data_IF_050417571792
#
_entry.id   IF_050417571792
#
_cell.length_a   1.000
_cell.length_b   1.000
_cell.length_c   1.000
_cell.angle_alpha   90.00
_cell.angle_beta   90.00
_cell.angle_gamma   90.00
#
_symmetry.space_group_name_H-M   'P 1'
#
loop_
_entity.id
_entity.type
_entity.pdbx_description
1 polymer ?
#
# COMPACT_ATOMS: atom_id res chain seq x y z
N UNK A 1 0.76 21.39 6.86
CA UNK A 1 0.58 19.48 7.34
C UNK A 1 -0.91 19.55 6.33
N UNK A 2 -0.62 18.31 6.24
CA UNK A 2 -1.78 17.30 5.56
C UNK A 2 -2.83 17.38 6.60
N UNK A 3 -3.88 17.44 6.33
CA UNK A 3 -5.39 17.12 7.04
C UNK A 3 -5.05 15.66 7.57
N UNK A 4 -4.92 15.07 8.98
CA UNK A 4 -5.07 14.25 9.34
C UNK A 4 -7.05 13.76 9.28
N UNK A 5 -7.15 11.97 9.17
CA UNK A 5 -7.99 11.48 8.77
C UNK A 5 -8.62 10.45 10.13
N UNK A 6 -9.58 10.56 10.31
CA UNK A 6 -10.14 9.76 11.58
C UNK A 6 -10.51 8.34 10.87
N UNK A 7 -10.56 7.29 10.83
CA UNK A 7 -10.60 6.09 10.53
C UNK A 7 -11.67 5.20 11.10
N UNK A 8 -13.27 4.83 11.00
CA UNK A 8 -13.59 3.80 12.25
C UNK A 8 -13.78 2.92 10.86
N UNK A 9 -13.45 1.36 11.42
CA UNK A 9 -13.62 0.40 10.62
C UNK A 9 -13.90 -0.88 11.32
N UNK A 10 -14.27 -2.45 10.34
CA UNK A 10 -14.37 -2.96 11.42
C UNK A 10 -15.04 -4.61 10.26
N UNK A 11 -15.05 -5.24 10.41
CA UNK A 11 -15.17 -6.53 9.85
C UNK A 11 -17.05 -7.28 10.09
N UNK A 12 -17.91 -7.23 9.21
CA UNK A 12 -19.08 -8.30 9.64
C UNK A 12 -18.62 -9.27 10.56
N UNK A 13 -19.76 -10.34 10.73
CA UNK A 13 -19.95 -11.76 11.23
C UNK A 13 -20.55 -12.28 9.21
N UNK A 14 -20.56 -13.61 9.19
CA UNK A 14 -20.98 -13.73 8.21
C UNK A 14 -22.56 -12.95 7.58
N UNK A 15 -22.96 -12.91 6.50
CA UNK A 15 -24.33 -12.20 6.13
C UNK A 15 -24.61 -13.44 5.40
N UNK A 16 -26.17 -12.98 4.89
CA UNK A 16 -27.18 -13.76 3.93
C UNK A 16 -26.71 -13.12 2.78
N UNK A 17 -26.22 -13.91 2.19
CA UNK A 17 -26.09 -13.91 0.31
C UNK A 17 -26.90 -13.83 -0.29
N UNK A 18 -28.42 -14.11 0.00
CA UNK A 18 -29.44 -13.80 -0.90
C UNK A 18 -29.47 -12.44 -0.65
N UNK A 19 -29.34 -11.50 -0.06
CA UNK A 19 -29.45 -10.04 0.52
C UNK A 19 -28.58 -9.45 -0.04
N UNK A 20 -27.33 -10.12 0.06
CA UNK A 20 -25.95 -9.31 -0.31
C UNK A 20 -25.33 -10.68 -1.83
N UNK A 21 -25.99 -10.62 -2.79
CA UNK A 21 -25.41 -11.88 -3.74
C UNK A 21 -23.94 -11.28 -4.30
N UNK A 22 -23.43 -10.54 -3.80
CA UNK A 22 -21.87 -9.65 -4.41
C UNK A 22 -21.29 -10.91 -3.55
N UNK A 23 -21.62 -11.35 -2.29
CA UNK A 23 -20.37 -11.80 -1.73
C UNK A 23 -20.27 -13.25 -1.86
N UNK A 24 -20.87 -13.61 -3.55
CA UNK A 24 -20.96 -14.94 -3.31
C UNK A 24 -19.96 -14.88 -4.90
N UNK A 25 -19.43 -13.61 -5.09
CA UNK A 25 -18.63 -13.34 -6.34
C UNK A 25 -17.42 -14.02 -6.12
N UNK A 26 -16.80 -14.25 -7.13
CA UNK A 26 -15.12 -15.57 -6.96
C UNK A 26 -14.13 -14.34 -6.42
N UNK A 27 -14.02 -13.49 -7.17
CA UNK A 27 -13.14 -12.08 -6.71
C UNK A 27 -13.48 -11.16 -5.96
N UNK A 28 -12.75 -10.90 -4.44
CA UNK A 28 -13.18 -9.60 -3.87
C UNK A 28 -13.48 -7.81 -4.79
N UNK A 29 -14.89 -7.51 -4.55
CA UNK A 29 -15.05 -6.35 -4.79
C UNK A 29 -14.96 -5.25 -4.10
N UNK A 30 -14.39 -3.95 -4.28
CA UNK A 30 -14.31 -3.36 -3.32
C UNK A 30 -14.87 -2.11 -4.00
N UNK A 31 -16.11 -1.00 -3.32
CA UNK A 31 -16.44 -0.40 -3.88
C UNK A 31 -15.77 1.10 -2.73
N UNK A 32 -15.28 2.37 -2.98
CA UNK A 32 -15.22 3.38 -2.48
C UNK A 32 -16.27 4.41 -2.85
N UNK A 33 -16.44 4.94 -1.84
CA UNK A 33 -17.69 6.09 -1.93
C UNK A 33 -17.32 7.20 -1.30
N UNK A 34 -17.47 8.62 -1.79
CA UNK A 34 -16.89 9.70 -1.47
C UNK A 34 -18.24 10.69 -1.18
N UNK A 35 -18.60 10.90 0.05
CA UNK A 35 -20.10 11.55 0.11
C UNK A 35 -19.86 13.20 -0.12
N UNK A 36 -20.99 12.98 -1.15
CA UNK A 36 -20.97 14.69 -1.40
C UNK A 36 -22.24 15.71 -0.32
N UNK A 37 -21.87 16.84 -0.06
CA UNK A 37 -22.08 17.44 1.29
C UNK A 37 -22.10 16.80 2.48
N UNK A 38 -20.92 15.95 2.56
CA UNK A 38 -20.66 15.15 3.94
C UNK A 38 -19.19 15.42 4.35
N UNK A 39 -18.78 15.44 5.84
CA UNK A 39 -17.21 15.13 5.60
C UNK A 39 -16.56 13.89 5.49
N UNK A 40 -17.53 12.69 5.54
CA UNK A 40 -17.10 11.35 5.11
C UNK A 40 -16.92 11.10 4.19
N UNK A 41 -16.16 9.56 3.50
CA UNK A 41 -15.77 9.02 2.92
C UNK A 41 -15.76 7.14 3.06
N UNK A 42 -16.60 6.10 2.32
CA UNK A 42 -16.44 4.97 2.99
C UNK A 42 -16.12 4.34 2.27
N UNK A 43 -15.55 2.92 2.18
CA UNK A 43 -15.66 1.54 1.30
C UNK A 43 -16.40 0.42 2.08
N UNK A 44 -16.58 -0.50 1.42
CA UNK A 44 -16.84 -1.70 1.41
C UNK A 44 -16.32 -2.56 0.46
N UNK A 45 -15.43 -3.87 0.89
CA UNK A 45 -14.95 -4.83 0.50
C UNK A 45 -15.57 -6.30 0.98
N UNK A 46 -15.32 -6.95 0.04
CA UNK A 46 -15.91 -8.53 0.25
C UNK A 46 -14.85 -8.95 0.31
N UNK A 47 -14.93 -9.84 1.68
CA UNK A 47 -13.73 -10.70 2.07
C UNK A 47 -14.54 -12.60 2.18
N UNK A 48 -13.56 -13.73 2.32
CA UNK A 48 -13.98 -14.58 2.12
C UNK A 48 -14.55 -14.85 3.55
N UNK A 49 -15.71 -16.09 3.30
CA UNK A 49 -16.78 -16.32 4.55
C UNK A 49 -18.00 -15.28 4.37
N UNK A 50 -18.69 -14.84 3.26
CA UNK A 50 -19.53 -14.36 3.45
C UNK A 50 -19.70 -12.66 3.95
N UNK A 51 -18.78 -11.95 3.95
CA UNK A 51 -18.19 -10.65 5.30
C UNK A 51 -18.06 -9.66 4.32
N UNK A 52 -18.16 -8.96 5.23
CA UNK A 52 -18.03 -7.19 4.35
C UNK A 52 -16.47 -7.04 5.43
N UNK A 53 -15.41 -6.45 5.18
CA UNK A 53 -14.65 -5.20 5.53
C UNK A 53 -15.07 -3.97 5.39
N UNK A 54 -14.84 -2.89 6.10
CA UNK A 54 -15.28 -1.80 5.74
C UNK A 54 -14.69 -0.70 7.09
N UNK A 55 -14.89 0.39 6.11
CA UNK A 55 -13.97 1.77 6.57
C UNK A 55 -14.76 3.18 6.38
N UNK A 56 -14.77 3.62 7.12
CA UNK A 56 -15.56 5.24 6.89
C UNK A 56 -14.68 6.35 7.40
N UNK A 57 -14.17 7.32 6.95
CA UNK A 57 -13.02 8.15 6.75
C UNK A 57 -13.74 9.40 7.08
N UNK A 58 -12.98 10.32 8.07
CA UNK A 58 -13.87 11.24 7.80
C UNK A 58 -12.75 12.41 7.84
N UNK A 59 -12.64 13.29 7.45
CA UNK A 59 -11.51 14.94 7.35
C UNK A 59 -11.88 15.28 8.58
N UNK A 60 -10.86 15.48 9.08
CA UNK A 60 -10.80 16.55 10.21
C UNK A 60 -10.90 17.88 9.41
N UNK A 61 -11.39 18.95 10.15
CA UNK A 61 -11.35 20.82 9.68
C UNK A 61 -10.47 21.14 9.87
N UNK A 62 -9.90 20.85 10.73
CA UNK A 62 -8.92 22.01 11.69
C UNK A 62 -7.70 21.18 12.06
N UNK A 63 -6.55 21.59 12.57
CA UNK A 63 -5.03 21.27 13.16
C UNK A 63 -6.02 21.37 14.53
N UNK A 64 -6.73 21.93 15.09
CA UNK A 64 -6.97 22.30 16.65
C UNK A 64 -8.03 21.03 17.11
N UNK A 65 -8.99 20.59 16.44
CA UNK A 65 -9.80 19.72 16.46
C UNK A 65 -9.19 18.81 16.45
N UNK A 66 -7.96 18.05 15.34
CA UNK A 66 -7.12 17.42 15.33
C UNK A 66 -6.37 16.99 16.72
N UNK A 67 -5.77 17.86 17.42
CA UNK A 67 -5.09 18.03 18.49
C UNK A 67 -6.10 17.02 19.59
N UNK A 68 -7.54 17.91 19.62
CA UNK A 68 -8.57 17.63 20.44
C UNK A 68 -8.85 16.24 20.53
N UNK A 69 -8.91 15.83 18.93
CA UNK A 69 -9.44 14.52 19.02
C UNK A 69 -8.06 13.54 19.03
N UNK A 70 -6.95 13.63 19.12
CA UNK A 70 -5.96 13.20 19.10
C UNK A 70 -5.91 12.71 20.80
N UNK A 71 -6.28 13.65 21.91
CA UNK A 71 -6.34 13.17 23.37
C UNK A 71 -7.59 12.37 23.36
N UNK A 72 -8.74 12.62 23.13
CA UNK A 72 -9.95 11.71 23.13
C UNK A 72 -9.38 10.40 22.33
N UNK A 73 -8.58 10.17 21.59
CA UNK A 73 -8.76 8.62 20.75
C UNK A 73 -7.81 8.05 21.82
N UNK A 74 -7.50 8.18 22.89
CA UNK A 74 -7.36 7.30 23.89
C UNK A 74 -8.43 6.19 24.25
N UNK A 75 -9.67 6.76 23.78
CA UNK A 75 -11.00 6.17 24.28
C UNK A 75 -11.32 5.14 23.20
N UNK A 76 -10.92 4.15 23.45
CA UNK A 76 -11.14 2.75 22.28
C UNK A 76 -12.62 2.44 22.58
N UNK A 77 -13.27 3.09 23.72
CA UNK A 77 -14.74 2.34 24.06
C UNK A 77 -15.58 2.45 22.50
N UNK A 78 -16.36 1.17 22.55
CA UNK A 78 -17.72 1.87 22.03
C UNK A 78 -18.46 2.67 21.87
N UNK A 79 -18.35 3.69 23.19
CA UNK A 79 -19.77 4.89 23.05
C UNK A 79 -18.68 5.80 22.24
N UNK A 80 -16.91 5.74 22.15
CA UNK A 80 -16.40 6.72 21.75
C UNK A 80 -16.67 6.87 20.09
N UNK A 81 -17.08 5.82 19.47
CA UNK A 81 -17.54 5.31 18.08
C UNK A 81 -19.33 5.90 17.95
N UNK A 82 -20.14 5.90 18.71
CA UNK A 82 -21.43 6.13 18.40
C UNK A 82 -21.95 7.17 17.98
N UNK A 83 -21.38 8.39 18.20
CA UNK A 83 -21.28 10.01 16.79
C UNK A 83 -21.45 10.12 15.31
N UNK A 84 -20.44 8.83 14.92
CA UNK A 84 -20.12 8.68 13.80
C UNK A 84 -20.51 7.60 13.09
N UNK A 85 -21.44 6.30 13.83
CA UNK A 85 -21.73 5.44 13.77
C UNK A 85 -23.63 5.94 13.16
N UNK A 86 -23.74 7.08 13.91
CA UNK A 86 -25.10 7.80 14.15
C UNK A 86 -25.21 8.45 12.28
N UNK A 87 -24.41 9.49 12.40
CA UNK A 87 -24.06 10.08 11.20
C UNK A 87 -24.04 9.25 9.78
N UNK A 88 -23.61 8.10 9.97
CA UNK A 88 -22.61 7.23 8.75
C UNK A 88 -24.37 6.57 8.25
N UNK A 89 -25.31 5.85 9.56
CA UNK A 89 -26.14 4.97 9.78
C UNK A 89 -26.87 4.86 8.26
N UNK A 90 -27.35 5.76 7.46
CA UNK A 90 -27.61 5.85 6.80
C UNK A 90 -27.50 6.06 5.03
N UNK A 91 -26.28 6.08 4.97
CA UNK A 91 -25.62 6.22 3.67
C UNK A 91 -25.51 5.08 3.30
N UNK A 92 -25.62 4.75 1.92
CA UNK A 92 -26.12 3.96 0.89
C UNK A 92 -24.92 3.11 0.52
N UNK A 93 -25.00 1.38 0.79
CA UNK A 93 -23.73 0.87 0.34
C UNK A 93 -24.03 0.69 -1.52
N UNK A 94 -23.17 0.69 -1.88
CA UNK A 94 -23.66 -0.21 -3.77
C UNK A 94 -23.72 -1.42 -3.61
N UNK A 95 -23.52 -2.15 -2.81
CA UNK A 95 -23.93 -3.73 -2.96
C UNK A 95 -25.66 -4.13 -1.89
N UNK A 96 -26.58 -2.47 -1.93
CA UNK A 96 -27.41 -2.79 -1.69
C UNK A 96 -27.28 -2.16 -0.30
N UNK A 97 -28.79 -1.82 0.13
CA UNK A 97 -28.66 -1.71 1.43
C UNK A 97 -28.03 -0.44 2.61
N UNK A 98 -28.05 -0.29 3.93
CA UNK A 98 -27.44 0.93 4.23
C UNK A 98 -26.34 0.25 5.00
N UNK A 99 -25.08 1.38 5.27
CA UNK A 99 -24.53 1.38 5.63
C UNK A 99 -24.48 0.88 7.40
N UNK A 100 -25.13 1.34 8.02
CA UNK A 100 -25.73 0.94 8.99
C UNK A 100 -26.04 -0.39 9.36
N UNK A 101 -26.69 -1.00 8.39
CA UNK A 101 -26.88 -2.40 8.17
C UNK A 101 -25.68 -3.35 8.80
N UNK A 102 -24.64 -3.05 8.11
CA UNK A 102 -22.99 -3.39 7.61
C UNK A 102 -22.70 -3.23 8.96
N UNK A 103 -22.57 -1.85 9.94
CA UNK A 103 -22.29 -1.98 11.37
C UNK A 103 -23.07 -2.58 12.34
N UNK A 104 -23.92 -2.39 11.84
CA UNK A 104 -24.77 -3.37 12.68
C UNK A 104 -24.44 -4.81 12.96
N UNK A 105 -24.12 -5.75 11.76
CA UNK A 105 -24.14 -7.33 11.93
C UNK A 105 -22.03 -7.55 12.42
N UNK A 106 -21.08 -5.85 12.46
CA UNK A 106 -20.14 -5.84 13.24
C UNK A 106 -20.28 -6.35 14.41
N UNK A 107 -19.59 -7.25 14.70
CA UNK A 107 -19.22 -7.70 16.56
C UNK A 107 -18.42 -6.43 16.97
N UNK A 108 -18.71 -5.58 17.92
CA UNK A 108 -18.81 -4.69 18.51
C UNK A 108 -16.89 -4.21 18.52
N UNK A 109 -16.51 -5.44 19.33
CA UNK A 109 -15.20 -5.92 19.29
C UNK A 109 -14.32 -5.72 18.32
N UNK A 110 -14.86 -5.85 16.67
CA UNK A 110 -14.10 -5.76 15.98
C UNK A 110 -14.28 -4.49 15.26
N UNK A 111 -14.62 -3.18 15.50
CA UNK A 111 -14.82 -1.77 15.39
C UNK A 111 -13.60 -1.06 15.70
N UNK A 112 -13.25 -0.69 15.32
CA UNK A 112 -11.66 -0.10 15.61
C UNK A 112 -11.97 1.48 15.10
N UNK A 113 -11.25 2.74 15.79
CA UNK A 113 -11.45 3.51 15.51
C UNK A 113 -9.98 4.23 15.71
N UNK A 114 -9.21 4.66 14.68
CA UNK A 114 -8.02 5.04 14.09
C UNK A 114 -7.96 6.51 14.03
N UNK A 115 -7.06 7.06 14.17
CA UNK A 115 -6.21 8.44 13.72
C UNK A 115 -5.12 8.19 12.54
N UNK A 116 -5.40 8.17 11.67
CA UNK A 116 -4.67 7.95 10.78
C UNK A 116 -3.89 9.19 10.43
N UNK A 117 -2.50 9.39 11.12
CA UNK A 117 -0.95 10.65 10.71
C UNK A 117 -0.26 9.81 10.22
N UNK A 118 0.44 10.60 9.29
CA UNK A 118 1.71 9.84 8.64
C UNK A 118 2.67 10.46 9.06
N UNK A 119 3.52 9.96 9.87
CA UNK A 119 4.74 10.57 10.34
C UNK A 119 5.60 10.04 9.77
N UNK A 120 7.22 10.62 8.85
CA UNK A 120 8.33 10.28 8.77
C UNK A 120 9.42 10.88 9.90
N UNK A 121 10.18 10.03 10.65
CA UNK A 121 11.24 10.06 11.42
C UNK A 121 12.32 9.90 10.31
N UNK A 122 13.15 11.29 11.07
CA UNK A 122 14.78 11.24 10.33
C UNK A 122 15.43 10.16 10.66
N UNK A 123 15.23 10.23 11.91
CA UNK A 123 16.33 9.08 12.99
C UNK A 123 15.13 8.00 13.32
N UNK A 124 16.33 6.65 12.72
CA UNK A 124 15.46 5.49 12.18
C UNK A 124 16.50 4.48 13.26
N UNK A 125 17.63 4.56 13.68
CA UNK A 125 18.23 4.18 14.88
C UNK A 125 19.26 4.68 15.64
N UNK A 126 18.94 3.74 17.13
CA UNK A 126 20.03 4.91 17.82
C UNK A 126 21.35 3.79 18.75
N UNK A 127 21.96 3.56 18.34
CA UNK A 127 23.04 2.42 19.19
C UNK A 127 22.33 1.03 18.97
N UNK A 128 22.61 0.46 19.74
CA UNK A 128 21.76 -1.02 19.08
C UNK A 128 20.09 -1.05 18.75
N UNK A 129 19.73 0.01 18.85
CA UNK A 129 18.21 0.20 18.37
C UNK A 129 17.70 0.80 16.91
N UNK A 130 16.94 -0.48 16.31
CA UNK A 130 16.26 -0.06 15.59
C UNK A 130 15.28 0.55 15.47
N UNK A 131 14.47 1.35 14.78
CA UNK A 131 12.94 1.22 14.00
C UNK A 131 12.61 1.09 12.72
N UNK A 132 11.42 0.00 12.62
CA UNK A 132 10.35 -0.45 11.66
C UNK A 132 9.41 0.56 11.38
N UNK A 133 8.77 0.41 10.54
CA UNK A 133 7.78 0.58 10.09
C UNK A 133 6.39 0.13 10.98
N UNK A 134 5.19 0.78 10.51
CA UNK A 134 3.25 0.68 11.35
C UNK A 134 2.94 -0.25 9.90
N UNK A 135 2.76 0.33 8.39
CA UNK A 135 2.35 -0.47 7.34
C UNK A 135 2.79 -1.76 6.93
N UNK A 136 2.03 -2.78 6.78
CA UNK A 136 2.40 -3.96 6.31
C UNK A 136 3.13 -3.89 5.42
N UNK A 137 2.80 -3.41 4.14
CA UNK A 137 3.89 -3.89 3.15
C UNK A 137 5.17 -2.98 3.02
N UNK A 138 5.63 -1.73 4.28
CA UNK A 138 6.65 -1.04 4.10
C UNK A 138 7.43 -1.65 5.59
N UNK A 139 6.15 -2.45 6.16
CA UNK A 139 7.15 -2.82 7.81
C UNK A 139 7.65 -4.39 7.14
N UNK A 140 7.03 -5.16 6.07
CA UNK A 140 7.80 -5.82 5.22
C UNK A 140 8.68 -5.75 4.79
N UNK A 141 8.79 -4.92 3.91
CA UNK A 141 10.16 -4.21 3.28
C UNK A 141 10.95 -4.17 4.15
N UNK A 142 10.83 -3.26 5.39
CA UNK A 142 11.95 -2.37 6.26
C UNK A 142 12.53 -3.83 7.13
N UNK A 143 11.68 -5.37 7.09
CA UNK A 143 12.35 -6.14 8.18
C UNK A 143 12.94 -7.46 7.06
N UNK A 144 12.94 -7.26 5.93
CA UNK A 144 13.91 -7.72 4.74
C UNK A 144 14.94 -7.21 4.98
N UNK A 145 15.24 -5.86 4.53
CA UNK A 145 16.08 -4.83 4.11
C UNK A 145 17.29 -4.97 5.50
N UNK A 146 16.48 -4.84 6.81
CA UNK A 146 17.50 -4.87 7.58
C UNK A 146 18.25 -5.94 8.29
N UNK A 147 17.25 -7.14 7.52
CA UNK A 147 17.47 -8.85 7.98
C UNK A 147 18.91 -8.83 7.22
N UNK A 148 18.76 -8.00 5.77
CA UNK A 148 19.60 -8.52 4.69
C UNK A 148 21.34 -7.54 5.40
N UNK A 149 21.01 -6.57 5.90
CA UNK A 149 21.89 -5.35 6.52
C UNK A 149 22.71 -6.43 7.53
N UNK A 150 21.88 -7.06 8.62
CA UNK A 150 22.27 -7.93 9.86
C UNK A 150 23.16 -9.07 9.17
N UNK A 151 22.73 -9.35 8.74
CA UNK A 151 23.36 -11.37 7.95
C UNK A 151 24.49 -10.78 7.32
N UNK A 152 24.88 -9.68 6.75
CA UNK A 152 26.03 -9.28 5.74
C UNK A 152 27.12 -8.45 7.36
N UNK A 153 26.43 -8.36 8.55
CA UNK A 153 27.82 -8.18 9.63
C UNK A 153 28.96 -8.90 9.64
N UNK A 154 30.29 -8.38 9.65
CA UNK A 154 31.64 -8.90 10.12
C UNK A 154 31.69 -9.32 11.47
N UNK A 155 31.32 -8.44 12.48
CA UNK A 155 31.06 -8.68 13.78
C UNK A 155 30.05 -8.35 14.44
N UNK A 156 29.71 -8.02 16.10
CA UNK A 156 29.06 -8.06 16.89
C UNK A 156 29.35 -6.36 17.58
N UNK A 157 30.39 -5.85 17.12
CA UNK A 157 30.97 -4.19 17.77
C UNK A 157 29.90 -3.62 17.25
N UNK A 158 29.47 -2.60 18.43
CA UNK A 158 28.66 -1.32 17.97
C UNK A 158 28.94 -0.61 16.56
N UNK A 159 30.15 -0.66 16.10
CA UNK A 159 30.46 0.28 14.95
C UNK A 159 29.55 -0.24 14.08
N UNK A 160 30.11 -1.62 13.96
CA UNK A 160 29.16 -3.05 12.89
C UNK A 160 27.99 -2.72 12.80
N UNK A 161 27.48 -2.46 14.08
CA UNK A 161 25.34 -2.65 14.08
C UNK A 161 24.92 -1.48 13.61
N UNK A 162 25.87 0.07 14.23
CA UNK A 162 25.47 0.96 13.60
C UNK A 162 25.96 1.01 11.94
N UNK A 163 26.35 1.10 11.82
CA UNK A 163 26.61 0.86 9.69
C UNK A 163 25.93 -0.14 9.31
N UNK A 164 25.53 -1.17 9.50
CA UNK A 164 24.47 -2.10 8.93
C UNK A 164 22.90 -1.54 9.29
N UNK A 165 22.77 -0.80 10.67
CA UNK A 165 21.34 0.34 10.76
C UNK A 165 21.60 1.63 9.58
N UNK A 166 22.89 1.87 9.74
CA UNK A 166 22.85 3.06 8.48
C UNK A 166 22.69 3.12 7.35
N UNK A 167 23.32 1.68 6.62
CA UNK A 167 22.46 0.94 5.60
C UNK A 167 21.31 0.67 5.28
N UNK A 168 20.74 -0.33 6.50
CA UNK A 168 19.60 -0.38 5.80
C UNK A 168 18.29 0.60 5.64
N UNK A 169 18.55 2.13 6.60
CA UNK A 169 17.96 3.36 6.30
C UNK A 169 18.11 3.92 5.13
N UNK A 170 19.70 4.10 4.78
CA UNK A 170 20.03 4.72 3.31
C UNK A 170 19.12 4.07 2.18
N UNK A 171 18.91 2.55 2.21
CA UNK A 171 18.49 2.04 1.45
C UNK A 171 16.83 2.33 1.57
N UNK A 172 16.22 1.85 2.65
CA UNK A 172 14.69 2.45 2.33
C UNK A 172 14.16 3.89 2.83
N UNK A 173 14.70 4.41 3.28
CA UNK A 173 14.33 6.34 3.50
C UNK A 173 13.72 6.97 2.63
N UNK A 174 14.71 6.62 1.50
CA UNK A 174 14.05 7.20 0.36
C UNK A 174 11.76 6.61 -0.48
N UNK A 175 12.86 5.43 -0.38
CA UNK A 175 10.95 4.80 -0.73
C UNK A 175 9.98 4.85 0.60
N UNK A 176 10.30 5.07 1.78
CA UNK A 176 9.58 5.41 2.93
C UNK A 176 9.29 6.91 2.24
N UNK A 177 9.86 7.87 2.06
CA UNK A 177 9.28 9.22 2.24
C UNK A 177 8.67 9.64 0.79
N UNK A 178 9.16 8.31 0.03
CA UNK A 178 8.20 8.66 -1.13
C UNK A 178 6.97 8.26 -0.90
N UNK A 179 6.85 6.88 -0.14
CA UNK A 179 5.46 6.27 -0.25
C UNK A 179 4.76 7.34 0.77
N UNK A 180 5.05 7.89 1.63
CA UNK A 180 4.24 8.67 2.77
C UNK A 180 4.03 10.32 1.40
N UNK A 181 4.71 11.01 0.86
CA UNK A 181 4.29 11.40 -0.16
C UNK A 181 3.19 11.02 -1.07
N UNK A 182 3.44 10.25 -1.86
CA UNK A 182 2.14 9.33 -2.37
C UNK A 182 0.78 8.96 -1.64
N UNK A 183 0.57 8.86 -0.31
CA UNK A 183 -0.22 8.33 0.42
C UNK A 183 -0.93 9.66 0.28
N UNK A 184 -0.46 10.52 1.26
CA UNK A 184 -0.82 12.13 0.93
C UNK A 184 -1.84 12.82 -0.12
N UNK A 185 -1.27 12.61 -1.07
CA UNK A 185 -1.81 12.71 -2.42
C UNK A 185 -2.99 11.45 -2.85
N UNK A 186 -2.96 10.50 -2.56
CA UNK A 186 -4.18 9.11 -2.36
C UNK A 186 -4.88 9.80 -1.75
N UNK A 187 -5.06 9.79 -0.19
CA UNK A 187 -5.68 10.59 0.55
C UNK A 187 -6.54 11.98 0.43
N UNK A 188 -6.34 12.43 -0.06
CA UNK A 188 -6.76 13.82 -0.98
C UNK A 188 -8.21 13.31 -2.37
N UNK A 189 -7.17 12.41 -3.00
CA UNK A 189 -7.88 12.06 -4.32
C UNK A 189 -9.16 10.84 -3.60
N UNK A 190 -8.88 10.27 -2.80
CA UNK A 190 -10.14 9.41 -2.25
C UNK A 190 -11.36 9.79 -1.19
N UNK A 191 -10.66 10.72 -0.16
CA UNK A 191 -11.45 10.66 0.80
C UNK A 191 -11.19 12.44 1.14
N UNK A 192 -10.57 13.36 0.48
CA UNK A 192 -10.02 14.71 0.69
C UNK A 192 -11.57 15.25 0.26
N UNK A 193 -12.35 16.14 1.38
CA UNK A 193 -13.60 16.80 1.48
C UNK A 193 -13.70 17.97 1.08
N UNK A 194 -12.29 19.28 0.87
CA UNK A 194 -12.23 20.44 0.69
C UNK A 194 -12.39 20.81 -1.04
N UNK A 195 -12.70 21.83 -1.27
CA UNK A 195 -12.82 22.13 -2.77
C UNK A 195 -11.36 22.23 -3.14
N UNK A 196 -10.21 22.37 -2.59
CA UNK A 196 -9.03 21.91 -3.25
C UNK A 196 -8.72 20.48 -3.69
N UNK A 197 -9.61 19.92 -2.53
CA UNK A 197 -9.37 18.59 -2.85
C UNK A 197 -10.19 17.89 -4.04
N UNK A 198 -11.62 18.28 -3.83
CA UNK A 198 -12.38 18.50 -5.35
C UNK A 198 -11.85 18.86 -6.31
N UNK A 199 -10.87 19.87 -6.47
CA UNK A 199 -10.26 19.91 -7.74
C UNK A 199 -9.09 19.24 -7.95
N UNK A 200 -8.38 18.68 -7.28
CA UNK A 200 -7.55 17.66 -7.56
C UNK A 200 -7.95 16.19 -8.02
N UNK A 201 -8.69 15.98 -7.40
CA UNK A 201 -8.90 14.96 -8.13
C UNK A 201 -10.10 15.21 -8.47
N UNK A 202 -10.23 15.82 -9.35
CA UNK A 202 -11.60 15.90 -10.50
C UNK A 202 -10.02 15.87 -11.88
N UNK A 203 -8.85 16.78 -11.37
CA UNK A 203 -8.27 17.01 -12.70
C UNK A 203 -7.49 15.34 -12.43
N UNK A 204 -7.10 14.55 -11.44
CA UNK A 204 -6.54 13.35 -11.65
C UNK A 204 -6.94 12.68 -12.25
N UNK A 205 -8.38 12.10 -12.06
CA UNK A 205 -9.36 11.40 -12.40
C UNK A 205 -9.72 11.42 -13.88
N UNK A 206 -9.78 13.10 -14.31
CA UNK A 206 -10.31 12.95 -15.72
C UNK A 206 -9.11 13.06 -16.65
N UNK A 207 -7.87 14.05 -16.30
CA UNK A 207 -6.71 14.06 -17.24
C UNK A 207 -5.82 13.54 -16.62
N UNK A 208 -5.31 13.33 -16.07
CA UNK A 208 -4.20 11.88 -16.07
C UNK A 208 -4.31 10.95 -16.71
N UNK A 209 -3.40 11.06 -17.69
CA UNK A 209 -3.86 9.58 -18.60
C UNK A 209 -3.13 8.26 -17.95
N UNK A 210 -3.94 7.35 -18.28
CA UNK A 210 -3.71 5.92 -17.99
C UNK A 210 -2.17 5.65 -18.25
N UNK A 211 -1.61 5.28 -18.93
CA UNK A 211 -0.13 5.24 -18.83
C UNK A 211 0.92 5.52 -18.14
N UNK A 212 0.26 7.06 -17.41
CA UNK A 212 1.11 7.96 -16.45
C UNK A 212 0.89 7.26 -14.66
N UNK A 213 -0.68 6.99 -15.12
CA UNK A 213 -0.88 5.97 -14.15
C UNK A 213 -0.26 4.59 -13.58
N UNK A 214 -0.51 3.81 -14.73
CA UNK A 214 -0.19 2.55 -14.81
C UNK A 214 2.07 2.25 -14.73
N UNK A 215 2.31 3.69 -15.60
CA UNK A 215 3.72 3.62 -14.95
C UNK A 215 4.11 3.79 -13.59
N UNK A 216 3.40 4.68 -13.24
CA UNK A 216 3.39 4.71 -11.32
C UNK A 216 2.99 3.80 -10.55
N UNK A 217 2.32 3.25 -10.66
CA UNK A 217 1.48 2.09 -10.02
C UNK A 217 2.48 0.78 -10.26
N UNK A 218 3.17 0.96 -11.64
CA UNK A 218 4.23 -0.25 -11.90
C UNK A 218 5.83 0.08 -10.91
N UNK A 219 5.83 1.36 -10.95
CA UNK A 219 6.76 1.29 -9.94
C UNK A 219 6.93 1.13 -8.68
N UNK A 220 6.09 1.33 -8.70
CA UNK A 220 5.53 0.89 -7.14
C UNK A 220 5.40 -0.20 -6.52
N UNK A 221 4.70 -1.37 -7.59
CA UNK A 221 5.10 -2.39 -7.30
C UNK A 221 6.48 -2.81 -7.47
N UNK A 222 7.13 -2.20 -8.41
CA UNK A 222 8.28 -3.48 -8.69
C UNK A 222 9.69 -2.97 -7.22
N UNK A 223 9.26 -2.29 -6.26
CA UNK A 223 10.10 -2.12 -4.90
C UNK A 223 9.72 -3.72 -4.12
N UNK A 224 10.14 -4.74 -4.51
CA UNK A 224 9.95 -5.88 -3.82
C UNK A 224 11.28 -6.86 -3.05
N UNK A 225 12.02 -5.97 -2.32
CA UNK A 225 13.29 -6.43 -1.87
C UNK A 225 12.55 -7.95 -1.22
N UNK A 226 13.66 -8.75 -1.16
CA UNK A 226 13.56 -10.38 -0.40
C UNK A 226 15.48 -10.59 -0.11
N UNK A 227 15.34 -11.90 1.13
CA UNK A 227 16.29 -12.19 1.72
C UNK A 227 17.55 -12.40 0.36
N UNK A 228 18.88 -11.64 1.01
CA UNK A 228 19.42 -11.53 -0.32
C UNK A 228 20.41 -13.22 -0.14
N UNK A 229 20.36 -13.86 1.07
CA UNK A 229 21.15 -15.05 1.44
C UNK A 229 19.85 -16.54 1.19
N UNK A 230 18.44 -16.11 0.60
CA UNK A 230 18.03 -17.05 0.51
C UNK A 230 17.76 -17.29 -0.88
N UNK A 231 17.10 -18.01 -1.65
CA UNK A 231 16.98 -18.67 -2.88
C UNK A 231 15.82 -17.30 -3.47
N UNK A 232 16.16 -16.60 -4.45
CA UNK A 232 15.40 -15.93 -4.90
C UNK A 232 14.08 -16.02 -5.75
N UNK A 233 12.92 -15.94 -5.32
CA UNK A 233 11.77 -16.45 -5.69
C UNK A 233 11.38 -15.80 -7.15
N UNK A 234 11.36 -16.68 -8.32
CA UNK A 234 11.23 -16.30 -9.51
C UNK A 234 10.27 -14.92 -9.67
N UNK A 235 10.05 -14.36 -10.29
CA UNK A 235 9.05 -12.71 -10.59
C UNK A 235 7.50 -13.86 -11.46
N UNK A 236 6.43 -13.78 -10.17
CA UNK A 236 5.28 -14.07 -11.14
C UNK A 236 4.33 -12.88 -11.55
N UNK A 237 4.73 -11.57 -11.45
CA UNK A 237 3.79 -10.96 -11.89
C UNK A 237 4.55 -9.86 -13.35
N UNK A 238 3.37 -8.61 -14.17
CA UNK A 238 3.99 -8.70 -15.59
C UNK A 238 4.74 -7.24 -14.91
N UNK A 239 5.36 -6.58 -13.58
CA UNK A 239 6.51 -5.89 -13.40
C UNK A 239 7.93 -6.53 -12.62
N UNK A 240 8.94 -6.57 -13.59
CA UNK A 240 10.04 -6.89 -12.90
C UNK A 240 10.49 -6.57 -11.69
N UNK A 241 10.87 -6.96 -10.62
CA UNK A 241 11.18 -6.53 -9.69
C UNK A 241 12.76 -5.84 -9.75
N UNK A 242 12.79 -4.80 -8.85
CA UNK A 242 13.96 -4.01 -9.23
C UNK A 242 14.66 -4.39 -8.75
N UNK A 243 16.44 -4.38 -9.37
CA UNK A 243 17.50 -5.29 -8.98
C UNK A 243 17.74 -4.56 -7.44
N UNK A 244 18.30 -5.73 -6.88
CA UNK A 244 18.44 -5.53 -4.87
C UNK A 244 19.99 -5.77 -5.21
N UNK A 245 21.01 -5.50 -4.22
CA UNK A 245 21.98 -5.48 -3.52
C UNK A 245 22.38 -6.90 -2.92
N UNK A 246 23.61 -7.18 -3.59
CA UNK A 246 23.70 -8.75 -3.32
C UNK A 246 24.57 -8.91 -1.67
N UNK A 247 24.31 -9.70 -1.10
CA UNK A 247 24.57 -9.97 -0.13
C UNK A 247 26.52 -10.28 -0.13
N UNK A 248 27.81 -9.90 -0.06
CA UNK A 248 28.62 -10.51 -0.16
C UNK A 248 29.10 -11.35 0.55
N UNK A 249 28.47 -11.84 1.96
CA UNK A 249 28.63 -12.84 2.62
C UNK A 249 28.20 -14.36 1.88
N UNK A 250 26.84 -14.12 1.11
CA UNK A 250 25.88 -15.13 1.16
C UNK A 250 26.82 -15.76 -0.32
N UNK A 251 27.31 -14.95 -1.67
CA UNK A 251 28.49 -14.87 -2.28
C UNK A 251 29.87 -15.80 -1.78
N UNK A 252 30.06 -15.24 -1.02
CA UNK A 252 31.20 -15.90 -0.37
C UNK A 252 31.17 -17.25 0.10
N UNK A 253 30.05 -17.70 1.12
CA UNK A 253 28.96 -18.51 1.13
C UNK A 253 29.55 -19.57 0.26
N UNK A 254 28.62 -19.46 -0.69
CA UNK A 254 28.73 -20.12 -2.19
C UNK A 254 29.82 -20.19 -3.07
N UNK A 255 30.80 -19.58 -3.02
CA UNK A 255 32.09 -19.98 -3.32
C UNK A 255 32.70 -20.71 -2.89
N UNK A 256 32.92 -20.53 -1.53
CA UNK A 256 33.42 -21.92 -0.04
C UNK A 256 32.93 -23.20 -0.69
N UNK A 257 31.39 -23.30 -0.91
CA UNK A 257 30.39 -24.29 -0.73
C UNK A 257 30.81 -25.74 -2.30
N UNK A 258 31.15 -24.49 -3.15
CA UNK A 258 31.45 -24.59 -4.65
C UNK A 258 33.29 -25.31 -4.49
N UNK A 259 34.01 -24.25 -4.25
CA UNK A 259 35.19 -25.01 -4.02
C UNK A 259 35.48 -26.64 -2.85
N UNK A 260 34.61 -26.61 -1.93
CA UNK A 260 34.45 -27.65 -1.28
C UNK A 260 33.85 -28.97 -2.00
N UNK A 261 33.02 -28.46 -2.60
CA UNK A 261 32.35 -29.88 -3.95
C UNK A 261 32.99 -30.37 -4.96
N UNK A 262 33.97 -29.05 -5.45
CA UNK A 262 35.03 -29.87 -6.37
C UNK A 262 35.91 -30.57 -5.60
N UNK A 263 36.73 -30.08 -4.60
CA UNK A 263 37.55 -30.81 -3.63
C UNK A 263 36.87 -32.66 -3.35
N UNK A 264 35.75 -32.56 -2.99
CA UNK A 264 35.61 -33.46 -2.91
C UNK A 264 35.12 -34.28 -3.51
N UNK A 265 35.76 -34.52 -5.33
CA UNK A 265 35.73 -35.22 -5.89
C UNK A 265 34.42 -35.99 -6.79
N UNK A 266 32.85 -35.35 -6.09
CA UNK A 266 31.88 -35.58 -6.73
C UNK A 266 31.63 -34.71 -7.98
N UNK A 267 31.81 -35.98 -9.33
CA UNK A 267 31.57 -35.45 -10.29
C UNK A 267 30.28 -34.85 -10.53
N UNK A 268 29.91 -33.67 -10.42
CA UNK A 268 28.77 -32.86 -11.14
C UNK A 268 28.52 -33.23 -12.34
N UNK A 269 27.46 -33.93 -12.19
CA UNK A 269 26.85 -34.61 -13.56
C UNK A 269 26.08 -33.17 -13.74
N UNK A 270 26.17 -32.43 -14.74
CA UNK A 270 25.72 -31.40 -15.07
C UNK A 270 24.51 -31.61 -16.09
N UNK A 271 23.54 -31.87 -14.92
CA UNK A 271 22.38 -31.85 -15.10
C UNK A 271 21.84 -30.53 -16.19
N UNK A 272 21.15 -30.44 -16.56
CA UNK A 272 21.49 -29.20 -17.93
C UNK A 272 20.54 -28.73 -17.93
N UNK A 273 20.13 -27.97 -16.42
CA UNK A 273 19.53 -26.80 -16.17
C UNK A 273 20.09 -25.60 -16.30
N UNK A 274 20.37 -25.19 -17.79
CA UNK A 274 21.05 -24.09 -17.86
C UNK A 274 19.96 -23.20 -17.18
N UNK A 275 21.22 -22.81 -16.22
CA UNK A 275 20.77 -21.29 -15.60
C UNK A 275 20.97 -20.25 -16.33
N UNK A 276 19.77 -19.54 -16.99
CA UNK A 276 20.60 -18.37 -17.67
C UNK A 276 21.41 -17.34 -17.20
N UNK A 277 22.63 -17.26 -17.42
CA UNK A 277 23.39 -16.28 -17.19
C UNK A 277 23.54 -15.16 -18.01
N UNK A 278 22.49 -14.55 -18.20
CA UNK A 278 22.43 -12.94 -18.77
C UNK A 278 22.41 -12.49 -17.91
N UNK A 279 23.52 -11.59 -17.09
CA UNK A 279 24.13 -10.96 -16.69
C UNK A 279 23.08 -9.46 -17.55
N UNK A 280 21.84 -9.12 -16.76
CA UNK A 280 21.64 -7.69 -17.05
C UNK A 280 22.46 -6.55 -17.31
N UNK A 281 22.92 -6.49 -18.92
CA UNK A 281 24.63 -5.20 -18.77
C UNK A 281 23.51 -4.31 -18.25
N UNK A 282 23.80 -3.54 -17.64
CA UNK A 282 23.54 -2.31 -16.69
C UNK A 282 23.33 -1.27 -17.49
N UNK A 283 22.31 -0.79 -17.97
CA UNK A 283 21.83 0.30 -18.82
C UNK A 283 22.47 1.62 -18.37
N UNK A 284 23.58 1.92 -19.52
CA UNK A 284 24.51 3.09 -19.50
C UNK A 284 23.31 3.86 -19.67
N UNK A 285 23.53 5.05 -18.83
CA UNK A 285 22.54 6.25 -18.80
C UNK A 285 22.77 7.25 -19.89
N UNK A 286 22.18 6.96 -21.21
CA UNK A 286 22.50 7.74 -22.61
C UNK A 286 21.39 8.84 -22.51
N UNK A 287 21.32 9.94 -22.34
CA UNK A 287 21.08 11.36 -22.64
C UNK A 287 20.77 11.11 -24.05
N UNK A 288 19.52 10.97 -24.33
CA UNK A 288 19.28 11.51 -25.70
C UNK A 288 18.33 12.03 -26.00
N UNK A 289 18.60 13.19 -26.90
CA UNK A 289 17.45 14.27 -27.43
C UNK A 289 16.96 13.20 -28.37
N UNK A 290 15.43 13.97 -28.57
CA UNK A 290 14.12 13.35 -29.21
C UNK A 290 14.59 13.80 -30.12
N UNK A 291 14.27 13.44 -31.87
CA UNK A 291 13.40 13.68 -33.35
C UNK A 291 12.06 13.70 -32.97
N UNK A 292 10.88 14.08 -33.56
CA UNK A 292 9.64 14.10 -33.55
C UNK A 292 9.29 12.86 -35.04
N UNK A 293 8.24 12.48 -34.85
CA UNK A 293 7.34 12.68 -36.34
C UNK A 293 6.17 12.51 -35.95
N UNK A 294 5.14 12.57 -36.37
CA UNK A 294 3.78 12.75 -37.27
C UNK A 294 3.15 11.18 -37.05
N UNK A 295 1.66 11.02 -36.37
CA UNK A 295 0.35 10.90 -37.49
C UNK A 295 0.19 9.88 -37.43
N UNK A 296 -0.58 9.13 -36.54
CA UNK A 296 -2.19 8.49 -37.00
C UNK A 296 -3.10 8.02 -36.01
N UNK A 297 -4.11 8.80 -36.49
CA UNK A 297 -5.56 9.15 -36.25
C UNK A 297 -6.01 7.67 -36.48
N UNK A 298 -6.42 6.76 -34.84
CA UNK A 298 -7.56 5.75 -34.73
C UNK A 298 -8.30 6.35 -34.13
N UNK A 299 -9.23 6.66 -34.13
CA UNK A 299 -11.07 7.02 -33.63
C UNK A 299 -11.19 5.48 -33.09
N UNK A 300 -11.27 6.12 -31.67
CA UNK A 300 -11.69 4.76 -29.77
C UNK A 300 -13.24 5.56 -30.17
N UNK A 301 -14.29 4.82 -30.15
CA UNK A 301 -15.40 5.71 -29.54
C UNK A 301 -15.56 4.96 -28.45
N UNK A 302 -15.47 5.57 -27.44
CA UNK A 302 -15.71 5.13 -25.59
C UNK A 302 -17.22 5.62 -25.32
N UNK A 303 -18.21 5.37 -25.57
CA UNK A 303 -19.60 5.44 -24.82
C UNK A 303 -19.44 5.50 -23.61
N UNK A 304 -18.72 5.98 -22.64
CA UNK A 304 -18.97 6.23 -21.32
C UNK A 304 -20.10 6.60 -20.56
N UNK A 305 -21.24 5.84 -20.75
CA UNK A 305 -22.37 6.70 -19.45
C UNK A 305 -22.29 6.97 -18.04
N UNK A 306 -21.83 8.48 -17.72
CA UNK A 306 -21.90 8.82 -17.11
C UNK A 306 -23.74 8.77 -16.41
N UNK A 307 -23.96 7.90 -15.51
CA UNK A 307 -25.45 7.68 -14.73
C UNK A 307 -25.39 9.15 -13.43
N UNK A 308 -26.09 9.97 -13.72
CA UNK A 308 -26.16 10.61 -12.92
C UNK A 308 -27.25 10.38 -12.08
N UNK A 309 -27.33 10.14 -10.98
CA UNK A 309 -28.66 9.78 -10.44
C UNK A 309 -28.96 11.50 -10.31
N UNK A 310 -30.18 12.14 -10.56
CA UNK A 310 -30.99 12.57 -10.22
C UNK A 310 -31.94 12.44 -8.70
N UNK A 311 -32.26 12.95 -8.07
CA UNK A 311 -32.97 12.99 -6.92
C UNK A 311 -34.11 13.16 -7.32
N UNK A 312 -35.10 11.91 -7.36
CA UNK A 312 -36.73 12.43 -7.26
C UNK A 312 -37.10 12.72 -5.85
N UNK A 313 -37.23 13.68 -6.21
CA UNK A 313 -38.40 14.57 -4.85
C UNK A 313 -39.91 14.27 -5.49
N UNK A 314 -40.56 14.01 -4.72
CA UNK A 314 -42.07 14.21 -5.30
C UNK A 314 -42.73 13.85 -4.12
N UNK A 315 -43.26 15.41 -3.45
CA UNK A 315 -44.33 15.40 -2.36
C UNK A 315 -44.51 14.47 -1.22
#
# INVERSE_FOLDING_TARGET
MAMPFLCLMGTTQSLDSARYPVLMHPNTQLHHVIGESTPFSWTVVTIPGNRFCWSVMAQIASQADAKERRFRNSETGPEANQGIIEAVQNFPVTFGGKLGEIIDATPKDRISKVMLEEKLFETWYHGGIVLLGDGGMNAMQDAVILANSIYDLEDLRSESITAAFRDYKDQRYPHAKRQVANSRINAKISSGQTRTDRVVRHMVLNFLPRSIQNKQFSKDAAYRPQCTFLERIPDKGSVPSLPQRPSWRYEAEKRAAAEKLRDSGVKIEHSSMSLPLSLPSSPASSSSSLPGRRGSTRKLSLTGRTRKYSDTRTV
#
